data_IF_141297286855
#
_entry.id   IF_141297286855
#
_cell.length_a   1.000
_cell.length_b   1.000
_cell.length_c   1.000
_cell.angle_alpha   90.00
_cell.angle_beta   90.00
_cell.angle_gamma   90.00
#
_symmetry.space_group_name_H-M   'P 1'
#
loop_
_entity.id
_entity.type
_entity.pdbx_description
1 polymer ?
#
# COMPACT_ATOMS: atom_id res chain seq x y z
N UNK A 1 1.71 23.14 -22.66
CA UNK A 1 3.10 23.01 -22.72
C UNK A 1 3.04 20.86 -22.47
N UNK A 2 3.66 20.17 -23.09
CA UNK A 2 3.79 19.28 -22.34
C UNK A 2 4.96 18.93 -21.21
N UNK A 3 4.62 18.48 -20.27
CA UNK A 3 5.03 18.15 -19.12
C UNK A 3 6.82 17.68 -19.34
N UNK A 4 7.66 18.15 -18.77
CA UNK A 4 9.02 17.54 -19.45
C UNK A 4 9.25 16.36 -18.23
N UNK A 5 8.45 16.48 -17.12
CA UNK A 5 8.95 14.82 -16.26
C UNK A 5 8.59 13.47 -17.07
N UNK A 6 7.47 13.54 -17.88
CA UNK A 6 6.99 12.27 -18.53
C UNK A 6 8.13 11.78 -19.25
N UNK A 7 8.20 12.44 -20.55
CA UNK A 7 9.53 12.66 -21.26
C UNK A 7 10.88 12.61 -20.63
N UNK A 8 11.45 12.59 -19.92
CA UNK A 8 12.58 12.69 -18.80
C UNK A 8 12.46 11.19 -18.40
N UNK A 9 11.37 10.80 -17.70
CA UNK A 9 10.59 9.47 -17.22
C UNK A 9 10.99 8.36 -18.46
N UNK A 10 10.22 8.35 -19.55
CA UNK A 10 10.54 7.45 -20.67
C UNK A 10 11.78 7.08 -21.03
N UNK A 11 12.64 8.46 -21.34
CA UNK A 11 14.18 8.60 -21.48
C UNK A 11 14.98 7.37 -20.77
N UNK A 12 14.67 8.06 -19.17
CA UNK A 12 15.46 7.02 -17.98
C UNK A 12 15.15 5.45 -18.34
N UNK A 13 13.62 5.53 -18.54
CA UNK A 13 13.57 3.78 -18.52
C UNK A 13 14.10 3.02 -19.81
N UNK A 14 13.97 3.84 -20.87
CA UNK A 14 14.69 3.51 -21.85
C UNK A 14 16.28 3.18 -21.80
N UNK A 15 16.82 4.09 -21.49
CA UNK A 15 18.08 3.78 -21.29
C UNK A 15 18.67 2.66 -19.87
N UNK A 16 17.88 2.47 -19.37
CA UNK A 16 18.14 1.66 -18.20
C UNK A 16 18.01 -0.32 -18.70
N UNK A 17 16.41 -0.17 -19.49
CA UNK A 17 16.50 -1.16 -19.69
C UNK A 17 16.12 -1.37 -21.57
N UNK A 18 17.40 -1.52 -22.08
CA UNK A 18 17.58 -1.41 -23.43
C UNK A 18 17.05 -2.56 -24.10
N UNK A 19 16.24 -2.58 -25.35
CA UNK A 19 15.46 -3.98 -25.43
C UNK A 19 14.29 -4.41 -24.80
N UNK A 20 13.60 -3.73 -23.28
CA UNK A 20 12.32 -3.40 -23.26
C UNK A 20 11.28 -2.88 -24.26
N UNK A 21 11.14 -3.14 -25.59
CA UNK A 21 10.70 -2.19 -26.58
C UNK A 21 9.45 -2.10 -26.41
N UNK A 22 9.12 -1.12 -25.40
CA UNK A 22 7.54 -0.40 -25.21
C UNK A 22 7.07 -1.27 -24.81
N UNK A 23 7.70 -2.33 -23.87
CA UNK A 23 6.05 -3.53 -23.68
C UNK A 23 5.85 -2.97 -22.45
N UNK A 24 6.70 -2.58 -21.65
CA UNK A 24 6.84 -2.64 -19.64
C UNK A 24 5.90 -0.83 -19.62
N UNK A 25 5.95 0.06 -20.72
CA UNK A 25 5.03 1.26 -20.47
C UNK A 25 4.31 1.13 -21.48
N UNK A 26 2.85 1.50 -21.64
CA UNK A 26 2.42 1.62 -22.77
C UNK A 26 2.09 2.91 -23.10
N UNK A 27 1.79 3.20 -24.48
CA UNK A 27 1.89 4.45 -25.25
C UNK A 27 0.66 5.23 -24.50
N UNK A 28 0.65 6.86 -24.22
CA UNK A 28 -0.44 7.64 -23.85
C UNK A 28 -1.49 7.32 -23.96
N UNK A 29 -2.77 7.40 -23.16
CA UNK A 29 -3.97 7.41 -23.24
C UNK A 29 -4.56 8.72 -24.25
N UNK A 30 -5.11 8.71 -25.04
CA UNK A 30 -6.16 9.81 -25.95
C UNK A 30 -7.18 10.17 -25.05
N UNK A 31 -7.21 11.44 -25.32
CA UNK A 31 -8.17 12.35 -23.91
C UNK A 31 -9.69 11.76 -23.99
N UNK A 32 -10.37 11.17 -25.68
CA UNK A 32 -11.22 10.40 -25.32
C UNK A 32 -11.41 9.26 -24.42
N UNK A 33 -9.92 9.00 -24.25
CA UNK A 33 -9.92 7.12 -23.37
C UNK A 33 -10.16 7.70 -21.95
N UNK A 34 -9.67 8.85 -21.68
CA UNK A 34 -9.44 9.42 -20.53
C UNK A 34 -10.92 9.65 -20.27
N UNK A 35 -11.71 10.29 -20.99
CA UNK A 35 -12.83 10.70 -20.63
C UNK A 35 -13.70 9.68 -20.11
N UNK A 36 -13.54 8.94 -21.16
CA UNK A 36 -14.21 7.67 -20.95
C UNK A 36 -14.28 7.01 -19.17
N UNK A 37 -12.79 6.81 -19.22
CA UNK A 37 -13.12 6.16 -17.78
C UNK A 37 -13.34 6.94 -16.96
N UNK A 38 -13.01 8.56 -16.70
CA UNK A 38 -13.71 9.21 -15.83
C UNK A 38 -15.33 9.27 -15.59
N UNK A 39 -15.81 8.76 -16.74
CA UNK A 39 -17.37 9.05 -17.07
C UNK A 39 -17.89 7.69 -16.20
N UNK A 40 -16.75 6.13 -16.37
CA UNK A 40 -17.32 5.09 -16.47
C UNK A 40 -17.10 5.09 -14.53
N UNK A 41 -15.97 5.85 -13.81
CA UNK A 41 -15.80 5.91 -12.51
C UNK A 41 -16.84 7.23 -12.12
N UNK A 42 -17.24 7.72 -12.75
CA UNK A 42 -18.23 9.38 -12.06
C UNK A 42 -17.55 10.08 -11.36
N UNK A 43 -16.00 10.58 -12.07
CA UNK A 43 -15.09 11.21 -10.99
C UNK A 43 -14.40 12.16 -11.96
N UNK A 44 -13.83 13.05 -11.94
CA UNK A 44 -13.10 13.53 -13.27
C UNK A 44 -11.78 13.31 -12.31
N UNK A 45 -10.34 13.14 -13.16
CA UNK A 45 -9.19 12.75 -12.46
C UNK A 45 -8.57 14.34 -12.56
N UNK A 46 -7.50 14.34 -11.35
CA UNK A 46 -6.76 15.70 -11.11
C UNK A 46 -5.66 15.79 -12.58
N UNK A 47 -5.79 17.11 -12.64
CA UNK A 47 -4.82 17.21 -13.97
C UNK A 47 -3.68 16.71 -13.58
N UNK A 48 -2.98 16.46 -13.07
CA UNK A 48 -1.40 15.50 -12.81
C UNK A 48 -1.33 14.11 -13.14
N UNK A 49 -2.94 13.67 -12.93
CA UNK A 49 -3.73 12.32 -13.17
C UNK A 49 -3.73 12.31 -15.05
N UNK A 50 -4.11 13.08 -15.36
CA UNK A 50 -4.15 13.20 -16.91
C UNK A 50 -3.42 13.11 -17.19
N UNK A 51 -2.65 14.33 -16.61
CA UNK A 51 -0.99 14.45 -17.76
C UNK A 51 -0.05 13.27 -17.71
N UNK A 52 -0.05 12.25 -17.24
CA UNK A 52 0.40 11.24 -16.31
C UNK A 52 0.07 10.31 -17.44
N UNK A 53 -1.29 9.93 -17.82
CA UNK A 53 -1.93 8.97 -18.86
C UNK A 53 -2.29 9.79 -20.13
N UNK A 54 -1.91 11.02 -20.28
CA UNK A 54 -1.52 10.90 -21.52
C UNK A 54 -0.17 11.07 -22.27
N UNK A 55 0.75 10.65 -21.76
CA UNK A 55 2.15 9.87 -21.84
C UNK A 55 2.42 8.59 -21.76
N UNK A 56 1.84 8.17 -20.64
CA UNK A 56 1.64 6.07 -20.51
C UNK A 56 0.45 5.66 -20.00
N UNK A 57 -0.07 4.91 -20.61
CA UNK A 57 -1.00 4.21 -20.18
C UNK A 57 -0.80 2.71 -19.35
N UNK A 58 -0.38 3.43 -18.27
CA UNK A 58 0.24 2.42 -17.14
C UNK A 58 0.82 1.52 -17.83
N UNK A 59 1.43 0.28 -17.79
CA UNK A 59 2.53 -0.46 -17.62
C UNK A 59 1.62 -2.35 -17.88
N UNK A 60 2.18 -2.79 -18.87
CA UNK A 60 1.15 -3.83 -19.75
C UNK A 60 1.25 -5.41 -18.27
N UNK A 61 -0.02 -5.55 -17.92
CA UNK A 61 -0.28 -6.44 -17.04
C UNK A 61 0.44 -7.53 -16.78
N UNK A 62 0.28 -8.24 -15.36
CA UNK A 62 0.77 -9.13 -15.42
C UNK A 62 0.19 -10.45 -15.74
N UNK A 63 -0.68 -10.92 -16.43
CA UNK A 63 -1.29 -11.85 -17.59
C UNK A 63 -0.66 -11.53 -18.75
N UNK A 64 -0.18 -10.29 -18.78
CA UNK A 64 0.68 -10.17 -20.53
C UNK A 64 1.91 -10.62 -19.87
N UNK A 65 2.61 -10.00 -18.66
CA UNK A 65 3.98 -10.39 -18.51
C UNK A 65 4.46 -11.88 -18.14
N UNK A 66 3.85 -12.54 -18.25
CA UNK A 66 3.57 -14.42 -18.56
C UNK A 66 4.11 -14.84 -20.01
N UNK A 67 4.08 -13.56 -20.90
CA UNK A 67 3.99 -14.05 -22.71
C UNK A 67 5.27 -13.31 -22.67
N UNK A 68 6.51 -14.36 -22.58
CA UNK A 68 7.76 -13.53 -23.59
C UNK A 68 8.90 -12.08 -23.53
N UNK A 69 8.99 -11.71 -21.76
CA UNK A 69 9.56 -10.43 -21.91
C UNK A 69 10.95 -10.77 -20.74
N UNK A 70 12.16 -11.10 -21.35
CA UNK A 70 13.57 -11.40 -20.87
C UNK A 70 13.80 -10.83 -19.57
N UNK A 71 13.19 -9.03 -20.15
CA UNK A 71 13.64 -8.15 -18.54
C UNK A 71 12.23 -6.99 -18.47
N UNK A 72 11.21 -7.84 -17.87
CA UNK A 72 10.23 -6.41 -17.58
C UNK A 72 11.02 -5.37 -16.60
N UNK A 73 10.43 -4.29 -16.86
CA UNK A 73 10.85 -3.29 -15.62
C UNK A 73 10.05 -3.58 -14.37
N UNK A 74 11.15 -3.34 -12.98
CA UNK A 74 10.15 -3.42 -11.77
C UNK A 74 9.15 -2.94 -11.54
N UNK A 75 8.27 -3.38 -10.78
CA UNK A 75 7.09 -2.78 -10.47
C UNK A 75 6.75 -1.62 -9.96
N UNK A 76 6.82 -0.21 -10.41
CA UNK A 76 7.18 1.38 -10.43
C UNK A 76 6.04 1.78 -9.48
N UNK A 77 5.86 1.13 -8.42
CA UNK A 77 4.93 1.60 -7.13
C UNK A 77 5.61 0.92 -6.15
N UNK A 78 5.60 1.15 -4.45
CA UNK A 78 5.70 0.07 -3.58
C UNK A 78 4.42 -0.69 -3.48
N UNK A 79 5.40 -2.43 -2.92
CA UNK A 79 4.59 -3.16 -2.46
C UNK A 79 4.61 -4.19 -4.03
N UNK A 80 5.55 -4.16 -5.19
CA UNK A 80 5.40 -4.60 -6.11
C UNK A 80 4.13 -4.42 -6.62
N UNK A 81 3.35 -3.12 -6.86
CA UNK A 81 2.16 -2.68 -7.61
C UNK A 81 2.97 -1.99 -9.07
N UNK A 82 1.79 -2.20 -9.78
CA UNK A 82 1.65 -1.76 -11.16
C UNK A 82 1.32 -0.78 -11.88
N UNK A 83 1.73 0.13 -12.46
CA UNK A 83 0.85 1.39 -12.92
C UNK A 83 -0.42 0.40 -13.92
N UNK A 84 -1.64 0.59 -13.22
CA UNK A 84 -2.68 0.30 -13.89
C UNK A 84 -2.81 1.25 -15.35
N UNK A 85 -2.95 0.43 -16.32
CA UNK A 85 -4.17 1.25 -17.55
C UNK A 85 -5.20 1.59 -17.34
N UNK A 86 -5.74 2.58 -18.22
CA UNK A 86 -7.14 3.24 -17.48
C UNK A 86 -8.07 1.78 -17.36
N UNK A 87 -8.24 1.25 -18.58
CA UNK A 87 -9.42 0.23 -18.34
C UNK A 87 -9.14 -0.72 -16.84
N UNK A 88 -7.95 -1.12 -16.75
CA UNK A 88 -7.43 -1.89 -15.03
C UNK A 88 -7.88 -1.12 -14.31
N UNK A 89 -7.45 -0.39 -14.33
CA UNK A 89 -7.72 1.11 -13.27
C UNK A 89 -9.46 1.24 -13.03
N UNK A 90 -10.24 1.43 -13.62
CA UNK A 90 -11.69 1.43 -13.86
C UNK A 90 -12.21 0.30 -13.30
N UNK A 91 -11.90 -1.04 -13.83
CA UNK A 91 -11.84 -2.35 -13.67
C UNK A 91 -11.77 -2.65 -11.56
N UNK A 92 -10.45 -2.22 -11.39
CA UNK A 92 -9.92 -2.31 -10.37
C UNK A 92 -10.88 -1.23 -9.18
N UNK A 93 -11.17 -0.04 -9.63
CA UNK A 93 -12.61 0.94 -9.03
C UNK A 93 -13.69 0.20 -8.87
N UNK A 94 -14.42 -0.22 -9.86
CA UNK A 94 -15.84 -1.17 -9.73
C UNK A 94 -15.28 -2.64 -8.82
N UNK A 95 -14.73 -2.86 -8.65
CA UNK A 95 -14.21 -4.11 -7.98
C UNK A 95 -14.35 -3.90 -6.38
N UNK A 96 -13.24 -2.43 -6.23
CA UNK A 96 -13.28 -2.12 -4.58
C UNK A 96 -14.58 -1.56 -4.29
N UNK A 97 -15.57 -1.35 -5.04
CA UNK A 97 -16.81 -0.70 -5.22
C UNK A 97 -17.81 -2.06 -4.70
N UNK A 98 -17.66 -2.87 -5.17
CA UNK A 98 -18.23 -4.23 -4.90
C UNK A 98 -17.95 -4.67 -3.39
N UNK A 99 -16.61 -4.53 -3.25
CA UNK A 99 -16.41 -5.26 -1.80
C UNK A 99 -16.61 -3.97 -0.76
N UNK A 100 -16.53 -3.04 -1.17
CA UNK A 100 -17.19 -2.23 -0.08
C UNK A 100 -18.80 -2.28 0.12
N UNK A 101 -19.58 -2.35 -1.00
CA UNK A 101 -21.05 -2.96 -1.24
C UNK A 101 -21.32 -4.13 0.19
N UNK A 102 -20.33 -5.19 -0.31
CA UNK A 102 -20.74 -6.31 -0.06
C UNK A 102 -20.33 -6.58 2.04
N UNK A 103 -19.21 -5.82 2.55
CA UNK A 103 -18.38 -5.95 3.42
C UNK A 103 -19.86 -4.93 4.48
N UNK A 104 -20.44 -3.60 3.65
CA UNK A 104 -21.39 -2.80 4.68
C UNK A 104 -23.16 -3.84 4.47
N UNK A 105 -23.14 -4.40 3.92
CA UNK A 105 -24.19 -4.92 3.74
C UNK A 105 -24.00 -6.62 4.57
N UNK A 106 -22.98 -6.87 4.94
CA UNK A 106 -22.77 -7.49 6.16
C UNK A 106 -22.11 -7.13 7.50
N UNK A 107 -22.43 -5.68 7.51
CA UNK A 107 -22.30 -5.14 8.87
C UNK A 107 -20.80 -5.19 9.19
N UNK A 108 -20.06 -5.32 8.21
CA UNK A 108 -18.28 -5.45 8.67
C UNK A 108 -17.73 -3.87 8.30
N UNK A 109 -18.58 -2.71 7.61
CA UNK A 109 -18.04 -1.45 7.59
C UNK A 109 -18.90 -0.63 8.52
N UNK A 110 -18.79 0.10 9.73
CA UNK A 110 -19.42 1.29 9.76
C UNK A 110 -19.78 1.84 8.92
N UNK A 111 -20.79 3.23 9.20
CA UNK A 111 -21.15 3.98 8.13
C UNK A 111 -19.81 5.03 8.82
N UNK A 112 -19.56 6.15 8.35
CA UNK A 112 -18.42 7.07 8.61
C UNK A 112 -19.36 7.96 9.24
N UNK A 113 -19.14 8.91 10.29
CA UNK A 113 -19.22 10.21 10.38
C UNK A 113 -18.79 11.51 9.78
N UNK A 114 -19.49 12.36 9.65
CA UNK A 114 -19.15 13.81 9.04
C UNK A 114 -17.91 14.13 9.59
N UNK A 115 -17.59 14.08 11.07
CA UNK A 115 -16.33 14.37 11.66
C UNK A 115 -14.86 13.20 11.00
N UNK A 116 -15.40 12.05 10.75
CA UNK A 116 -14.58 10.92 10.41
C UNK A 116 -14.52 11.16 8.77
N UNK A 117 -15.00 12.13 8.19
CA UNK A 117 -14.75 12.24 6.55
C UNK A 117 -14.11 13.62 6.58
N UNK A 118 -13.79 14.28 7.57
CA UNK A 118 -13.05 15.50 8.02
C UNK A 118 -11.78 15.10 8.93
N UNK A 119 -11.40 14.22 9.44
CA UNK A 119 -10.38 14.05 10.55
C UNK A 119 -9.81 15.34 10.42
N UNK A 120 -9.08 15.73 11.65
CA UNK A 120 -7.82 16.67 11.60
C UNK A 120 -6.29 15.55 11.20
N UNK A 121 -6.62 15.01 10.26
CA UNK A 121 -5.80 13.80 9.82
C UNK A 121 -4.99 14.25 8.16
N UNK A 122 -4.52 14.16 7.15
CA UNK A 122 -4.32 14.02 5.90
C UNK A 122 -5.19 12.95 5.55
N UNK A 123 -5.29 11.88 5.93
CA UNK A 123 -5.66 11.06 5.32
C UNK A 123 -7.47 10.91 6.47
N UNK A 124 -8.48 9.88 5.67
CA UNK A 124 -9.45 9.44 6.01
C UNK A 124 -8.98 8.10 6.10
N UNK A 125 -9.33 7.65 7.94
CA UNK A 125 -9.18 5.91 8.19
C UNK A 125 -9.78 4.78 7.83
N UNK A 126 -10.67 4.95 6.92
CA UNK A 126 -11.24 4.66 5.96
C UNK A 126 -10.80 3.52 4.94
N UNK A 127 -11.18 2.44 4.91
CA UNK A 127 -10.39 1.36 3.66
C UNK A 127 -10.93 1.92 2.31
N UNK A 128 -12.37 1.96 2.14
CA UNK A 128 -12.95 2.13 1.53
C UNK A 128 -13.95 3.07 0.51
N UNK A 129 -13.28 4.38 0.23
CA UNK A 129 -13.38 5.33 -0.19
C UNK A 129 -14.28 5.61 -1.38
N UNK A 130 -14.81 6.02 -2.06
CA UNK A 130 -15.44 6.04 -3.39
C UNK A 130 -14.56 7.16 -4.45
N UNK A 131 -14.22 8.31 -3.71
CA UNK A 131 -13.26 9.43 -3.73
C UNK A 131 -11.85 8.88 -3.90
N UNK A 132 -11.92 7.55 -3.58
CA UNK A 132 -9.70 7.41 -4.10
C UNK A 132 -9.97 6.40 -5.16
N UNK A 133 -9.03 7.03 -6.17
CA UNK A 133 -8.52 6.17 -7.62
C UNK A 133 -7.40 4.83 -7.40
N UNK A 134 -7.22 4.08 -7.61
CA UNK A 134 -6.79 3.05 -7.81
C UNK A 134 -5.56 2.85 -8.86
N UNK A 135 -4.44 3.55 -9.11
CA UNK A 135 -3.59 4.01 -10.09
C UNK A 135 -3.09 2.55 -10.19
N UNK A 136 -2.68 1.63 -8.62
CA UNK A 136 -1.29 1.03 -9.02
C UNK A 136 -2.18 -0.01 -8.19
N UNK A 137 -2.25 -1.67 -8.63
CA UNK A 137 -2.06 -2.72 -7.54
C UNK A 137 -0.99 -3.96 -8.28
N UNK A 138 -1.15 -4.27 -6.89
CA UNK A 138 -0.30 -5.59 -6.67
C UNK A 138 -1.32 -6.83 -7.22
N UNK A 139 -0.70 -8.10 -7.08
CA UNK A 139 -1.45 -9.90 -6.69
C UNK A 139 -2.03 -9.81 -5.61
N UNK A 140 -1.20 -9.21 -3.93
CA UNK A 140 -2.17 -9.18 -2.62
C UNK A 140 -3.38 -8.48 -2.24
N UNK A 141 -3.31 -7.31 -3.52
CA UNK A 141 -4.61 -6.69 -3.22
C UNK A 141 -4.19 -5.74 -2.75
N UNK A 142 -3.05 -5.15 -2.67
CA UNK A 142 -2.41 -3.45 -1.77
C UNK A 142 -2.89 -2.94 -3.21
N UNK A 143 -3.01 -1.56 -2.79
CA UNK A 143 -3.26 -0.21 -3.67
C UNK A 143 -2.61 0.83 -3.58
N UNK A 144 -2.12 1.75 -4.37
CA UNK A 144 -1.88 2.96 -4.60
C UNK A 144 -2.84 3.77 -5.11
N UNK A 145 -3.21 4.65 -4.45
CA UNK A 145 -4.72 5.50 -4.76
C UNK A 145 -4.61 6.92 -4.76
N UNK A 146 -4.80 7.69 -5.84
CA UNK A 146 -5.01 8.69 -5.57
C UNK A 146 -6.43 9.37 -4.67
N UNK A 147 -5.92 10.15 -3.65
CA UNK A 147 -7.23 10.21 -3.08
C UNK A 147 -7.41 12.07 -3.49
N UNK A 148 -9.15 11.47 -3.52
CA UNK A 148 -9.85 12.97 -4.03
C UNK A 148 -10.65 13.87 -3.09
N UNK A 149 -10.32 12.72 -1.50
CA UNK A 149 -11.34 13.48 -0.27
C UNK A 149 -10.59 13.72 0.55
N UNK A 150 -9.06 14.54 0.84
CA UNK A 150 -8.21 14.09 1.48
C UNK A 150 -9.20 14.40 2.88
N UNK A 151 -8.35 13.84 4.43
CA UNK A 151 -8.59 14.85 5.67
C UNK A 151 -8.17 16.35 5.84
N UNK A 152 -8.44 17.00 6.32
CA UNK A 152 -8.57 18.61 6.89
C UNK A 152 -6.95 18.95 6.80
N UNK A 153 -5.89 18.09 6.97
CA UNK A 153 -4.99 18.33 6.86
C UNK A 153 -3.99 17.83 6.01
N UNK A 154 -4.70 17.13 5.09
CA UNK A 154 -4.69 16.33 3.34
C UNK A 154 -4.12 17.26 2.26
N UNK A 155 -3.88 16.80 1.03
CA UNK A 155 -3.75 17.34 -0.24
C UNK A 155 -4.76 16.75 -1.07
N UNK A 156 -5.85 17.24 -2.12
CA UNK A 156 -6.68 16.52 -3.05
C UNK A 156 -5.32 16.09 -4.10
N UNK A 157 -5.50 14.96 -4.20
CA UNK A 157 -4.35 14.22 -5.71
C UNK A 157 -3.46 13.79 -4.77
N UNK A 158 -3.22 13.48 -3.46
CA UNK A 158 -2.18 12.87 -2.89
C UNK A 158 -2.13 11.64 -3.04
N UNK A 159 -1.25 10.55 -2.98
CA UNK A 159 -1.05 9.25 -3.33
C UNK A 159 -1.17 8.75 -1.62
N UNK A 160 -1.60 7.71 -1.70
CA UNK A 160 -2.05 6.36 -0.59
C UNK A 160 -1.54 5.27 -1.13
N UNK A 161 -0.70 4.57 0.18
CA UNK A 161 -0.80 3.63 -0.18
C UNK A 161 -1.92 2.40 0.74
N UNK A 162 -2.90 1.45 0.26
CA UNK A 162 -3.88 0.93 1.20
C UNK A 162 -3.20 -0.10 0.71
N UNK A 163 -3.22 -1.07 2.00
CA UNK A 163 -3.20 -2.69 2.34
C UNK A 163 -4.61 -2.39 2.72
N UNK A 164 -5.13 -3.70 2.38
CA UNK A 164 -6.79 -4.82 2.79
C UNK A 164 -6.66 -4.91 4.25
N UNK A 165 -5.43 -5.36 4.52
CA UNK A 165 -5.39 -5.77 6.12
C UNK A 165 -5.44 -4.21 7.29
N UNK A 166 -4.88 -3.21 6.44
CA UNK A 166 -4.34 -1.67 7.69
C UNK A 166 -5.00 -0.85 7.29
N UNK A 167 -4.96 0.52 8.01
CA UNK A 167 -5.83 1.95 7.19
C UNK A 167 -5.28 2.40 6.34
N UNK A 168 -5.23 3.07 5.24
CA UNK A 168 -4.77 3.92 4.21
C UNK A 168 -3.72 4.64 4.97
N UNK A 169 -2.19 4.90 4.07
CA UNK A 169 -1.40 5.56 4.49
C UNK A 169 -0.95 6.54 3.35
N UNK A 170 -0.85 7.72 3.85
CA UNK A 170 0.15 8.65 3.42
C UNK A 170 1.22 8.30 2.51
N UNK A 171 1.26 8.42 1.20
CA UNK A 171 2.58 7.74 0.64
C UNK A 171 3.41 8.93 0.41
N UNK A 172 2.81 9.64 -0.92
CA UNK A 172 3.30 10.71 -0.97
C UNK A 172 2.19 12.23 -1.72
N UNK A 173 2.97 13.07 -1.75
CA UNK A 173 2.05 14.37 -1.91
C UNK A 173 1.41 14.41 -3.24
N UNK A 174 1.96 13.69 -4.26
CA UNK A 174 0.98 13.59 -5.25
C UNK A 174 1.79 12.98 -6.56
N UNK A 175 1.27 12.65 -7.91
CA UNK A 175 1.88 12.22 -8.90
C UNK A 175 3.41 12.48 -9.07
N UNK A 176 3.11 13.73 -9.65
CA UNK A 176 4.45 14.35 -10.10
C UNK A 176 5.68 14.33 -9.28
N UNK A 177 5.26 14.59 -7.85
CA UNK A 177 6.35 14.86 -6.52
C UNK A 177 7.25 13.00 -6.34
N UNK A 178 5.90 12.08 -6.69
CA UNK A 178 6.59 10.75 -6.93
C UNK A 178 7.50 10.02 -8.13
N UNK A 179 6.98 10.81 -8.89
CA UNK A 179 8.07 10.39 -10.28
C UNK A 179 9.22 11.38 -10.77
N UNK A 180 9.01 12.40 -10.07
CA UNK A 180 10.55 13.47 -9.50
C UNK A 180 11.49 12.94 -8.45
N UNK A 181 10.74 12.33 -7.67
CA UNK A 181 11.85 11.28 -6.41
C UNK A 181 12.15 10.11 -7.12
N UNK A 182 11.30 9.40 -8.16
CA UNK A 182 11.80 8.41 -8.59
C UNK A 182 12.90 8.37 -9.80
N UNK A 183 13.13 9.46 -10.59
CA UNK A 183 13.60 9.73 -11.32
C UNK A 183 15.33 10.19 -11.05
N UNK A 184 14.89 10.98 -9.76
CA UNK A 184 16.46 11.47 -9.10
C UNK A 184 16.56 10.24 -8.25
N UNK A 185 16.51 8.73 -8.12
CA UNK A 185 17.15 8.12 -7.60
C UNK A 185 17.77 7.01 -8.49
N UNK A 186 16.82 7.15 -9.41
CA UNK A 186 17.26 6.68 -10.97
C UNK A 186 18.80 6.94 -11.51
N UNK A 187 18.33 7.95 -11.67
CA UNK A 187 19.81 8.97 -12.63
C UNK A 187 21.10 8.97 -11.15
N UNK A 188 20.76 9.42 -10.03
CA UNK A 188 21.94 9.15 -9.06
C UNK A 188 22.34 7.80 -8.99
N UNK A 189 21.76 7.03 -9.33
CA UNK A 189 22.12 5.36 -9.21
C UNK A 189 21.80 4.70 -8.34
N UNK A 190 20.77 5.58 -7.40
CA UNK A 190 20.49 5.18 -5.73
C UNK A 190 19.35 3.87 -5.99
N UNK A 191 19.03 3.60 -7.04
CA UNK A 191 18.08 2.59 -7.13
C UNK A 191 18.59 2.16 -8.52
N UNK A 192 18.56 0.73 -8.46
CA UNK A 192 19.01 -0.29 -9.23
C UNK A 192 18.43 -1.08 -9.70
N UNK A 193 17.76 -1.70 -10.98
CA UNK A 193 17.25 -2.83 -11.08
C UNK A 193 17.69 -4.46 -11.18
N UNK A 194 17.27 -5.21 -10.29
CA UNK A 194 17.74 -6.35 -10.43
C UNK A 194 16.74 -7.61 -9.88
N UNK A 195 16.84 -8.74 -10.53
CA UNK A 195 15.90 -9.58 -10.35
C UNK A 195 15.12 -9.63 -10.55
N UNK A 196 14.16 -8.61 -11.16
CA UNK A 196 12.60 -8.41 -11.33
C UNK A 196 12.43 -7.56 -10.69
N UNK A 197 13.45 -6.89 -9.18
CA UNK A 197 13.19 -5.83 -8.42
C UNK A 197 14.12 -4.41 -8.19
N UNK A 198 13.19 -3.61 -7.78
CA UNK A 198 14.26 -2.48 -7.49
C UNK A 198 15.01 -2.48 -6.00
N UNK A 199 16.30 -2.45 -6.35
CA UNK A 199 17.38 -2.59 -4.99
C UNK A 199 18.10 -1.30 -4.49
N UNK A 200 18.60 -1.07 -3.25
CA UNK A 200 19.10 0.30 -3.17
C UNK A 200 20.54 -0.22 -3.07
N UNK A 201 21.76 0.55 -4.28
CA UNK A 201 23.03 0.84 -4.53
C UNK A 201 23.91 0.36 -3.66
N UNK A 202 23.66 1.51 -2.67
CA UNK A 202 24.69 1.18 -1.50
C UNK A 202 24.29 -0.07 -0.71
N UNK A 203 23.03 -0.54 -0.36
CA UNK A 203 23.34 -2.04 0.58
C UNK A 203 23.11 -3.05 -0.13
N UNK A 204 22.57 -3.04 -1.72
CA UNK A 204 22.01 -4.17 -2.36
C UNK A 204 21.05 -4.51 -1.84
N UNK A 205 20.13 -3.92 -0.88
CA UNK A 205 19.09 -4.66 0.07
C UNK A 205 18.01 -4.47 -1.31
N UNK A 206 17.00 -5.32 -1.43
CA UNK A 206 15.81 -5.08 -2.23
C UNK A 206 15.01 -4.13 -1.68
N UNK A 207 14.01 -3.17 -2.32
CA UNK A 207 13.75 -1.78 -2.00
C UNK A 207 12.10 -2.67 -2.39
N UNK A 208 11.96 -3.49 -1.22
CA UNK A 208 10.07 -4.00 -1.65
C UNK A 208 9.42 -2.73 -0.99
N UNK A 209 9.93 -1.76 -0.74
CA UNK A 209 9.16 -0.63 0.14
C UNK A 209 10.25 0.46 -1.25
N UNK A 210 9.81 1.14 -2.03
CA UNK A 210 9.97 2.46 -3.07
C UNK A 210 10.05 3.63 -2.39
N UNK A 211 8.95 3.54 -1.16
CA UNK A 211 9.04 4.42 0.25
C UNK A 211 10.24 5.12 0.76
N UNK A 212 11.05 4.23 0.79
CA UNK A 212 12.32 4.46 1.84
C UNK A 212 13.72 4.91 0.89
N UNK A 213 13.93 4.12 -0.57
CA UNK A 213 14.42 4.63 -1.66
C UNK A 213 14.33 5.63 -1.78
N UNK A 214 13.27 6.22 -1.82
CA UNK A 214 12.99 7.51 -2.91
C UNK A 214 12.92 8.63 -1.33
N UNK A 215 13.10 8.26 -0.07
CA UNK A 215 12.76 9.01 1.01
C UNK A 215 11.48 9.74 1.64
N UNK A 216 10.30 8.78 0.90
CA UNK A 216 9.54 9.26 1.31
C UNK A 216 8.45 8.31 3.01
N UNK A 217 9.62 8.20 3.76
CA UNK A 217 8.84 7.75 4.83
C UNK A 217 10.02 8.33 5.32
N UNK A 218 10.69 7.72 7.19
CA UNK A 218 11.93 7.90 8.25
C UNK A 218 12.62 6.97 7.55
N UNK A 219 14.08 6.79 7.17
CA UNK A 219 14.44 5.90 6.90
C UNK A 219 13.93 4.71 7.67
N UNK A 220 13.73 3.58 7.14
CA UNK A 220 13.97 2.13 8.25
C UNK A 220 15.66 2.13 8.47
N UNK A 221 15.45 1.95 9.91
CA UNK A 221 17.21 1.95 10.30
C UNK A 221 17.85 0.65 9.57
N UNK A 222 18.92 0.71 8.88
CA UNK A 222 19.02 -0.32 8.70
C UNK A 222 19.62 -1.22 9.42
N UNK A 223 19.26 -2.77 8.95
CA UNK A 223 19.74 -4.04 10.16
C UNK A 223 21.02 -3.01 10.98
N UNK A 224 22.32 -2.31 10.43
CA UNK A 224 23.52 -2.12 11.21
C UNK A 224 22.94 -1.52 12.01
N UNK A 225 22.30 0.02 11.55
CA UNK A 225 21.80 0.60 12.42
C UNK A 225 20.75 -0.04 14.14
N UNK A 226 20.13 -1.08 13.39
CA UNK A 226 19.56 -1.29 14.74
C UNK A 226 20.26 -2.32 15.67
N UNK A 227 21.50 -3.32 15.05
CA UNK A 227 22.18 -3.75 15.74
C UNK A 227 23.24 -2.92 16.56
N UNK A 228 23.55 -1.85 16.18
CA UNK A 228 24.50 -1.06 16.91
C UNK A 228 23.98 -0.39 18.23
N UNK A 229 22.14 -0.34 17.53
CA UNK A 229 21.62 0.84 18.44
C UNK A 229 21.42 -0.48 20.03
N UNK A 230 21.40 -1.87 19.45
CA UNK A 230 21.27 -3.07 20.47
C UNK A 230 21.86 -3.62 21.20
N UNK A 231 23.23 -3.11 20.48
CA UNK A 231 24.55 -3.40 20.97
C UNK A 231 24.87 -1.77 22.45
N UNK A 232 24.42 -0.98 21.99
CA UNK A 232 24.61 0.34 22.57
C UNK A 232 23.75 0.45 24.46
N UNK A 233 22.72 -0.29 23.89
CA UNK A 233 21.12 -0.41 24.97
C UNK A 233 21.98 -1.43 25.81
N UNK A 234 22.29 -2.77 25.20
CA UNK A 234 23.50 -3.50 25.98
C UNK A 234 24.04 -3.24 27.01
N UNK A 235 25.42 -2.09 26.21
CA UNK A 235 26.23 -1.68 26.64
C UNK A 235 26.09 -0.93 27.92
N UNK A 236 25.12 -0.02 27.50
CA UNK A 236 24.52 0.75 28.75
C UNK A 236 24.20 0.56 29.82
N UNK A 237 22.84 -0.79 29.49
CA UNK A 237 22.71 -1.63 30.95
C UNK A 237 23.89 -2.14 31.36
N UNK A 238 24.39 -3.03 31.24
CA UNK A 238 25.76 -3.50 31.82
C UNK A 238 26.65 -2.55 32.49
N UNK A 239 26.76 -0.96 32.32
CA UNK A 239 27.57 -0.05 32.95
C UNK A 239 26.58 0.90 33.50
N UNK A 240 25.41 0.48 33.33
CA UNK A 240 23.96 0.45 34.93
C UNK A 240 24.78 0.14 36.29
N UNK A 241 25.43 1.07 37.06
CA UNK A 241 25.43 0.34 38.22
C UNK A 241 24.34 -0.36 39.04
N UNK A 242 24.57 -1.94 39.62
CA UNK A 242 23.26 -2.36 39.97
C UNK A 242 22.24 -1.08 41.11
N UNK A 243 21.39 -0.96 40.50
CA UNK A 243 20.79 -0.10 42.01
C UNK A 243 20.55 -1.21 43.36
N UNK A 244 21.31 -0.65 44.20
CA UNK A 244 21.12 -0.92 45.28
C UNK A 244 19.54 -1.31 46.14
N UNK A 245 19.20 -2.78 45.80
CA UNK A 245 18.26 -2.77 46.24
C UNK A 245 17.88 -3.71 47.77
N UNK A 246 17.51 -2.22 48.24
CA UNK A 246 17.05 -1.88 49.44
C UNK A 246 15.74 -3.27 49.86
N UNK A 247 16.15 -4.06 50.02
CA UNK A 247 15.13 -4.80 50.25
C UNK A 247 15.26 -4.59 52.00
N UNK A 248 14.09 -3.32 51.99
CA UNK A 248 13.09 -2.94 53.11
C UNK A 248 11.66 -3.14 52.47
N UNK A 249 10.93 -4.15 53.17
CA UNK A 249 9.95 -4.09 53.65
C UNK A 249 8.94 -5.42 52.95
N UNK A 250 9.49 -6.14 52.74
CA UNK A 250 9.15 -7.47 51.55
C UNK A 250 8.15 -8.35 53.04
N UNK A 251 7.54 -8.02 53.03
CA UNK A 251 6.60 -8.99 54.31
C UNK A 251 6.14 -9.85 53.28
N UNK A 252 6.34 -11.20 53.31
CA UNK A 252 5.58 -12.61 52.47
C UNK A 252 4.23 -12.36 52.11
N UNK A 253 3.42 -12.30 51.13
CA UNK A 253 1.75 -12.87 51.38
C UNK A 253 1.72 -13.91 52.01
N UNK A 254 1.14 -14.40 52.52
CA UNK A 254 0.24 -15.10 53.11
C UNK A 254 -0.43 -15.48 52.14
N UNK A 255 -0.37 -16.69 51.25
CA UNK A 255 -1.48 -17.15 50.41
C UNK A 255 -2.46 -17.87 50.87
N UNK A 256 -3.72 -17.10 51.46
CA UNK A 256 -4.72 -17.97 51.80
C UNK A 256 -5.21 -19.63 50.97
N UNK A 257 -5.12 -20.72 51.60
CA UNK A 257 -5.62 -21.81 50.82
C UNK A 257 -7.12 -21.45 49.93
N UNK A 258 -6.87 -21.93 48.83
CA UNK A 258 -8.05 -21.78 47.57
C UNK A 258 -9.31 -23.14 48.16
N UNK A 259 -10.26 -22.36 48.29
CA UNK A 259 -11.48 -23.42 48.18
C UNK A 259 -11.75 -23.91 46.94
N UNK A 260 -12.25 -25.40 47.10
CA UNK A 260 -12.28 -26.29 46.53
C UNK A 260 -13.14 -25.82 44.97
N UNK A 261 -12.82 -26.26 44.16
CA UNK A 261 -13.51 -25.49 42.65
C UNK A 261 -14.79 -26.69 42.41
N UNK A 262 -16.44 -26.11 42.16
CA UNK A 262 -17.24 -26.57 42.01
C UNK A 262 -16.76 -27.54 40.23
N UNK A 263 -17.37 -28.39 40.54
CA UNK A 263 -17.41 -29.29 38.98
C UNK A 263 -18.37 -28.42 37.95
N UNK A 264 -17.91 -29.21 37.05
CA UNK A 264 -18.42 -28.31 35.54
C UNK A 264 -20.33 -28.87 35.06
N UNK A 265 -21.09 -28.05 35.37
CA UNK A 265 -22.64 -28.32 34.95
C UNK A 265 -22.37 -29.05 33.44
N UNK A 266 -22.24 -30.24 32.80
CA UNK A 266 -22.64 -31.15 31.54
C UNK A 266 -23.81 -30.23 31.08
N UNK A 267 -23.92 -29.54 29.62
CA UNK A 267 -25.34 -29.10 29.03
C UNK A 267 -25.63 -30.41 28.13
N UNK A 268 -26.58 -30.76 28.50
CA UNK A 268 -26.97 -31.86 27.53
C UNK A 268 -28.03 -31.00 26.31
N UNK A 269 -27.73 -31.07 25.56
CA UNK A 269 -29.27 -31.31 24.41
C UNK A 269 -28.93 -30.18 22.82
N UNK A 270 -27.92 -31.09 22.31
CA UNK A 270 -28.49 -30.80 20.73
C UNK A 270 -28.94 -31.82 19.78
N UNK A 271 -30.46 -31.55 19.61
CA UNK A 271 -31.20 -31.92 18.71
C UNK A 271 -30.80 -31.63 17.44
N UNK A 272 -30.21 -32.63 16.12
CA UNK A 272 -30.30 -32.59 15.39
C UNK A 272 -31.91 -32.81 14.51
N UNK A 273 -32.25 -31.37 14.00
CA UNK A 273 -33.45 -31.28 12.96
C UNK A 273 -32.85 -31.62 11.71
N UNK A 274 -32.84 -33.21 10.77
CA UNK A 274 -32.76 -33.19 9.45
C UNK A 274 -34.04 -32.58 8.28
N UNK A 275 -33.02 -32.19 7.54
CA UNK A 275 -33.94 -31.59 6.41
C UNK A 275 -34.36 -32.92 5.00
N UNK A 276 -35.33 -32.62 4.81
CA UNK A 276 -35.62 -33.56 3.49
C UNK A 276 -35.72 -33.20 2.23
N UNK A 277 -34.82 -33.98 1.24
CA UNK A 277 -34.66 -33.53 0.12
C UNK A 277 -35.96 -33.69 -0.93
N UNK A 278 -35.71 -33.06 -1.82
CA UNK A 278 -36.83 -32.39 -2.93
C UNK A 278 -36.25 -33.07 -4.43
N UNK A 279 -36.57 -33.88 -4.55
CA UNK A 279 -35.85 -34.49 -5.95
C UNK A 279 -36.81 -33.71 -7.04
N UNK A 280 -36.25 -33.28 -8.18
CA UNK A 280 -37.58 -32.89 -9.18
C UNK A 280 -36.76 -33.06 -10.69
N UNK A 281 -37.71 -33.84 -11.28
CA UNK A 281 -37.78 -34.68 -12.84
C UNK A 281 -37.76 -33.49 -13.50
#
# INVERSE_FOLDING_TARGET
>A
MVSPLYKRFGQVLAAQFPGAAQGTLRPGASEAAIAEAERAIGLCFPAAVREAYRHFDGVCTPQQRHFDLQAPIPPLFPGQADWLPLEALVSQWQLLREVEAGLRAKGCLSELSLEDRHPPRPVVAASFEAERLPIAANICGCTIEVDLMPGRTGQMGQLLYQDPQDEPRLFCSGLEDYFERLLAALESGRLVAREGGWHDADSGAPSWSLRYALGLGPRERSAAELVAEHRAATQAATQAEPVPHRLSGWTPWTVAPASPAEPPRTRDGFRRHQRPSRSRR
#
